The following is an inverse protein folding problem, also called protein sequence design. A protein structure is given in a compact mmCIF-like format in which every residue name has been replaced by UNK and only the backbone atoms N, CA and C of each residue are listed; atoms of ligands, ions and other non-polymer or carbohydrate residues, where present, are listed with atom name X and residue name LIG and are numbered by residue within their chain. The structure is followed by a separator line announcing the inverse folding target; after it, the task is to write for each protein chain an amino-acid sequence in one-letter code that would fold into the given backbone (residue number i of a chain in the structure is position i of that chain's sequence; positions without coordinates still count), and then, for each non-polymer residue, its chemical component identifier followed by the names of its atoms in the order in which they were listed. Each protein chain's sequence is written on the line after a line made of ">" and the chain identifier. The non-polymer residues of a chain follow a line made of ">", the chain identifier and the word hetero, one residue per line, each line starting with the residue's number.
data_IF_160015808032
#
_entry.id   IF_160015808032
#
_cell.length_a   1.000
_cell.length_b   1.000
_cell.length_c   1.000
_cell.angle_alpha   90.00
_cell.angle_beta   90.00
_cell.angle_gamma   90.00
#
_symmetry.space_group_name_H-M   'P 1'
#
loop_
_entity.id
_entity.type
_entity.pdbx_description
1 polymer ?
#
# COMPACT_ATOMS: atom_id res chain seq x y z
N UNK A 1 -23.34 13.30 -18.95
CA UNK A 1 -21.93 12.78 -17.86
C UNK A 1 -21.88 11.41 -17.59
N UNK A 2 -22.15 10.58 -18.14
CA UNK A 2 -22.14 9.23 -17.46
C UNK A 2 -20.94 8.19 -18.46
N UNK A 3 -20.35 8.64 -19.39
CA UNK A 3 -19.54 7.69 -20.35
C UNK A 3 -18.04 7.68 -19.86
N UNK A 4 -17.08 8.72 -19.46
CA UNK A 4 -15.75 8.42 -18.63
C UNK A 4 -15.52 7.25 -17.52
N UNK A 5 -16.04 7.53 -16.85
CA UNK A 5 -16.24 6.55 -16.02
C UNK A 5 -16.44 4.95 -16.55
N UNK A 6 -17.24 4.49 -17.11
CA UNK A 6 -17.57 3.40 -17.74
C UNK A 6 -16.19 2.99 -18.75
N UNK A 7 -15.82 3.89 -19.42
CA UNK A 7 -15.45 3.83 -20.80
C UNK A 7 -13.78 3.27 -19.34
N UNK A 8 -13.21 4.05 -18.70
CA UNK A 8 -11.91 4.39 -18.14
C UNK A 8 -12.15 2.57 -17.19
N UNK A 9 -13.54 2.08 -16.78
CA UNK A 9 -13.23 1.10 -16.00
C UNK A 9 -13.59 0.04 -17.37
N UNK A 10 -13.89 -0.27 -18.58
CA UNK A 10 -13.58 -0.82 -19.51
C UNK A 10 -12.19 -0.65 -20.23
N UNK A 11 -11.51 -0.12 -19.98
CA UNK A 11 -9.94 -0.54 -20.75
C UNK A 11 -9.35 -0.56 -19.52
N UNK A 12 -9.71 -0.28 -17.91
CA UNK A 12 -8.79 -1.33 -16.86
C UNK A 12 -9.35 -2.58 -16.69
N UNK A 13 -10.22 -2.89 -17.21
CA UNK A 13 -10.56 -4.38 -17.45
C UNK A 13 -9.78 -4.91 -18.81
N UNK A 14 -10.09 -4.58 -19.55
CA UNK A 14 -9.37 -5.00 -21.28
C UNK A 14 -8.00 -4.74 -21.33
N UNK A 15 -7.18 -4.08 -20.48
CA UNK A 15 -5.46 -3.97 -20.13
C UNK A 15 -5.04 -3.87 -18.83
N UNK A 16 -5.25 -5.11 -18.20
CA UNK A 16 -4.80 -4.98 -16.63
C UNK A 16 -3.86 -5.15 -16.42
N UNK A 17 -2.86 -5.38 -17.11
CA UNK A 17 -1.61 -5.50 -16.68
C UNK A 17 -0.88 -3.61 -16.61
N UNK A 18 -1.20 -3.27 -17.75
CA UNK A 18 -0.66 -1.07 -18.11
C UNK A 18 -1.41 -1.16 -17.27
N UNK A 19 -2.84 -1.14 -16.98
CA UNK A 19 -3.79 -0.81 -15.83
C UNK A 19 -3.19 -0.33 -14.33
N UNK A 20 -2.23 -1.69 -13.95
CA UNK A 20 -1.75 -2.04 -12.66
C UNK A 20 -0.56 -1.85 -12.56
N UNK A 21 0.70 -1.80 -13.91
CA UNK A 21 1.59 -0.74 -13.96
C UNK A 21 1.30 0.78 -13.77
N UNK A 22 0.20 1.43 -14.00
CA UNK A 22 -0.12 3.04 -13.99
C UNK A 22 -0.10 3.33 -12.89
N UNK A 23 -1.12 2.23 -11.86
CA UNK A 23 -1.59 2.37 -10.64
C UNK A 23 -0.63 2.50 -9.45
N UNK A 24 0.81 1.36 -9.93
CA UNK A 24 1.67 1.64 -9.01
C UNK A 24 2.76 2.98 -9.01
N UNK A 25 2.74 3.53 -9.87
CA UNK A 25 3.26 4.81 -10.52
C UNK A 25 2.55 5.70 -9.59
N UNK A 26 1.25 5.44 -10.00
CA UNK A 26 0.15 6.93 -9.45
C UNK A 26 0.03 6.94 -7.89
N UNK A 27 0.14 6.02 -7.42
CA UNK A 27 0.39 5.66 -5.78
C UNK A 27 1.01 6.26 -5.45
N UNK A 28 2.29 5.87 -5.84
CA UNK A 28 3.79 6.30 -5.82
C UNK A 28 4.44 5.40 -5.04
N UNK A 29 4.31 4.12 -5.44
CA UNK A 29 4.86 2.92 -4.73
C UNK A 29 6.30 2.96 -4.31
N UNK A 30 6.63 2.57 -3.00
CA UNK A 30 8.39 2.90 -2.55
C UNK A 30 8.40 1.24 -2.52
N UNK A 31 9.38 1.11 -3.06
CA UNK A 31 10.46 -0.12 -3.42
C UNK A 31 11.35 -0.18 -3.85
N UNK A 32 12.28 -0.88 -3.10
CA UNK A 32 13.82 -1.14 -3.05
C UNK A 32 14.47 -1.99 -4.58
N UNK A 33 13.18 -2.58 -4.71
CA UNK A 33 13.25 -2.98 -6.53
C UNK A 33 11.65 -3.33 -6.87
N UNK A 34 11.76 -2.55 -8.28
CA UNK A 34 10.63 -2.77 -8.80
C UNK A 34 10.03 -4.11 -9.90
N UNK A 35 8.91 -4.48 -9.88
CA UNK A 35 8.63 -5.24 -10.85
C UNK A 35 8.63 -5.51 -11.94
N UNK A 36 9.12 -7.20 -12.52
CA UNK A 36 9.46 -6.93 -14.06
C UNK A 36 7.95 -7.09 -14.86
N UNK A 37 7.27 -7.95 -14.55
CA UNK A 37 5.71 -8.33 -14.73
C UNK A 37 4.89 -7.70 -13.66
N UNK A 38 3.88 -7.20 -14.20
CA UNK A 38 2.47 -7.07 -13.09
C UNK A 38 1.80 -7.85 -12.66
N UNK A 39 1.40 -9.05 -13.64
CA UNK A 39 0.40 -10.33 -13.45
C UNK A 39 0.47 -11.32 -14.75
N UNK A 40 1.03 -12.40 -14.90
CA UNK A 40 0.76 -13.42 -16.07
C UNK A 40 -0.69 -13.94 -16.36
N UNK A 41 -1.10 -13.40 -17.17
CA UNK A 41 -2.74 -13.42 -17.48
C UNK A 41 -3.24 -14.72 -17.99
N UNK A 42 -1.82 -15.75 -18.83
CA UNK A 42 -1.94 -16.93 -19.17
C UNK A 42 -2.56 -18.33 -18.15
N UNK A 43 -2.19 -17.68 -17.17
CA UNK A 43 -1.94 -18.38 -15.52
C UNK A 43 -3.50 -18.60 -14.86
N UNK A 44 -3.78 -19.75 -14.37
CA UNK A 44 -5.30 -19.81 -13.66
C UNK A 44 -5.27 -18.73 -12.65
N UNK A 45 -6.18 -18.13 -12.85
CA UNK A 45 -6.17 -16.45 -11.51
C UNK A 45 -5.70 -17.08 -9.84
N UNK A 46 -6.28 -18.18 -9.70
CA UNK A 46 -5.51 -18.57 -8.30
C UNK A 46 -3.72 -18.96 -8.00
N UNK A 47 -3.32 -19.27 -9.35
CA UNK A 47 -1.89 -19.24 -9.37
C UNK A 47 -1.06 -17.87 -9.79
N UNK A 48 -1.99 -16.72 -9.96
CA UNK A 48 -1.41 -15.50 -10.94
C UNK A 48 -0.78 -14.74 -9.63
N UNK A 49 0.43 -14.35 -10.17
CA UNK A 49 1.48 -13.48 -9.22
C UNK A 49 1.25 -12.08 -9.91
N UNK A 50 1.21 -11.39 -8.53
CA UNK A 50 1.14 -9.89 -8.72
C UNK A 50 2.88 -9.54 -8.45
N UNK A 51 3.62 -8.43 -9.37
CA UNK A 51 4.36 -7.67 -9.11
C UNK A 51 5.29 -8.59 -9.35
N UNK A 52 5.23 -9.45 -10.04
CA UNK A 52 6.90 -10.31 -9.66
C UNK A 52 8.10 -9.89 -10.00
N UNK A 53 9.18 -10.29 -8.99
CA UNK A 53 10.29 -9.54 -8.95
C UNK A 53 10.13 -8.32 -7.70
N UNK A 54 9.24 -7.51 -7.79
CA UNK A 54 9.25 -6.68 -7.05
C UNK A 54 9.59 -6.93 -5.34
N UNK A 55 10.36 -5.86 -4.77
CA UNK A 55 10.64 -5.79 -3.34
C UNK A 55 10.55 -4.47 -2.35
N UNK A 56 9.12 -4.77 -1.88
CA UNK A 56 8.93 -3.36 -0.84
C UNK A 56 8.53 -4.14 0.46
N UNK A 57 8.41 -2.80 1.26
CA UNK A 57 8.05 -2.79 2.42
C UNK A 57 6.67 -2.04 3.02
N UNK A 58 6.14 -2.88 2.86
CA UNK A 58 4.31 -2.91 3.97
C UNK A 58 4.14 -1.43 4.48
N UNK A 59 4.88 -1.16 5.41
CA UNK A 59 4.94 -0.80 6.77
C UNK A 59 5.80 0.88 6.22
N UNK A 60 6.66 0.73 5.35
CA UNK A 60 7.12 1.83 4.84
C UNK A 60 6.12 2.57 3.80
N UNK A 61 5.29 1.92 2.97
CA UNK A 61 4.79 2.72 1.97
C UNK A 61 3.44 3.37 2.64
N UNK A 62 3.02 2.31 4.24
CA UNK A 62 1.59 3.38 5.26
C UNK A 62 2.09 4.36 5.90
N UNK A 63 3.38 4.00 6.55
CA UNK A 63 4.15 5.01 6.94
C UNK A 63 5.12 6.16 6.41
N UNK A 64 4.82 6.31 5.13
CA UNK A 64 6.02 7.46 4.32
C UNK A 64 5.62 8.27 5.03
N UNK A 65 5.07 9.19 5.52
CA UNK A 65 5.21 10.39 6.16
C UNK A 65 5.15 10.02 7.46
N UNK A 66 6.32 11.24 7.60
CA UNK A 66 6.49 11.34 9.18
C UNK A 66 6.29 12.67 10.26
N UNK A 67 5.06 13.05 9.62
CA UNK A 67 4.90 14.75 9.53
C UNK A 67 4.07 14.77 11.13
N UNK A 68 3.13 15.64 11.66
CA UNK A 68 2.50 15.92 12.41
C UNK A 68 1.01 15.49 12.19
N UNK A 69 0.67 15.36 10.80
CA UNK A 69 -0.79 14.80 10.53
C UNK A 69 -1.43 13.62 11.26
N UNK A 70 -2.69 13.43 11.73
CA UNK A 70 -3.23 12.50 12.31
C UNK A 70 -3.32 10.72 11.71
N UNK A 71 -2.85 10.10 12.01
CA UNK A 71 -2.48 9.07 11.23
C UNK A 71 -3.39 7.79 11.91
N UNK A 72 -4.25 7.66 13.32
CA UNK A 72 -4.93 7.28 13.81
C UNK A 72 -5.99 8.12 14.71
N UNK A 73 -6.99 7.77 14.90
CA UNK A 73 -7.75 8.41 15.89
C UNK A 73 -8.36 7.32 16.72
N UNK A 74 -8.32 7.26 17.97
CA UNK A 74 -8.72 6.37 18.99
C UNK A 74 -10.05 6.58 19.45
N UNK A 75 -10.80 5.74 19.73
CA UNK A 75 -12.08 5.91 20.17
C UNK A 75 -12.47 5.09 21.52
N UNK A 76 -12.37 5.14 22.64
CA UNK A 76 -13.46 4.23 23.34
C UNK A 76 -14.71 4.53 23.60
N UNK A 77 -15.50 3.62 24.13
CA UNK A 77 -16.89 3.85 24.35
C UNK A 77 -17.08 4.64 25.39
N UNK A 78 -15.91 5.13 26.69
CA UNK A 78 -16.10 5.97 28.04
C UNK A 78 -14.88 7.10 27.86
N UNK A 79 -14.26 6.98 26.46
CA UNK A 79 -13.51 7.64 26.51
C UNK A 79 -13.03 9.16 25.98
N UNK A 80 -12.60 10.32 25.96
CA UNK A 80 -12.31 11.08 25.13
C UNK A 80 -11.08 10.41 24.09
N UNK A 81 -11.74 11.14 22.63
CA UNK A 81 -10.68 10.22 21.47
C UNK A 81 -9.59 10.75 21.66
N UNK A 82 -8.76 10.30 21.69
CA UNK A 82 -6.83 9.99 21.51
C UNK A 82 -6.65 10.24 19.80
N UNK A 83 -5.55 11.03 19.85
CA UNK A 83 -5.11 10.84 18.42
C UNK A 83 -3.46 10.69 17.89
N UNK A 84 -3.00 9.67 17.29
CA UNK A 84 -1.53 9.39 17.02
C UNK A 84 -1.09 9.81 15.78
N UNK A 85 0.01 10.70 16.12
CA UNK A 85 0.26 11.35 14.16
C UNK A 85 1.02 10.54 13.68
N UNK A 86 1.56 10.64 12.47
CA UNK A 86 2.31 10.00 11.78
C UNK A 86 3.90 9.55 12.21
N UNK A 87 4.29 11.01 12.66
CA UNK A 87 5.81 10.66 13.43
C UNK A 87 5.74 10.09 14.44
N UNK A 88 4.09 9.98 15.01
CA UNK A 88 4.36 9.26 16.78
C UNK A 88 4.29 7.94 16.06
N UNK A 89 3.57 7.40 15.36
CA UNK A 89 3.27 5.95 14.82
C UNK A 89 4.54 5.41 14.06
N UNK A 90 5.41 6.42 13.40
CA UNK A 90 6.32 5.62 12.89
C UNK A 90 7.55 5.23 14.12
N UNK A 91 7.47 6.05 14.65
CA UNK A 91 8.35 5.72 15.97
C UNK A 91 8.11 4.69 16.95
N UNK A 92 6.56 4.68 17.06
CA UNK A 92 6.04 3.24 17.97
C UNK A 92 6.52 2.12 17.07
N UNK A 93 6.34 2.16 15.49
CA UNK A 93 6.08 1.06 14.92
C UNK A 93 7.92 0.21 15.29
N UNK A 94 8.51 1.52 14.72
CA UNK A 94 10.02 1.11 14.99
C UNK A 94 10.78 0.52 16.33
N UNK A 95 10.48 1.10 17.55
CA UNK A 95 10.35 0.47 18.88
C UNK A 95 9.66 -0.93 18.98
N UNK A 96 8.76 -1.37 18.43
CA UNK A 96 8.24 -2.78 18.58
C UNK A 96 9.09 -3.57 17.66
N UNK A 97 9.32 -3.03 16.26
CA UNK A 97 10.39 -3.85 15.37
C UNK A 97 11.62 -4.21 15.74
N UNK A 98 12.16 -3.21 16.39
CA UNK A 98 13.48 -3.84 17.50
C UNK A 98 13.25 -4.61 18.26
N UNK A 99 12.15 -4.58 18.88
CA UNK A 99 11.86 -5.46 20.00
C UNK A 99 11.59 -7.11 19.58
N UNK A 100 10.91 -6.75 18.85
CA UNK A 100 10.74 -8.19 17.75
C UNK A 100 11.97 -8.84 17.57
N UNK A 101 13.04 -8.05 16.87
CA UNK A 101 14.26 -8.59 16.36
C UNK A 101 15.02 -8.94 17.33
N UNK A 102 15.21 -8.22 18.92
CA UNK A 102 15.66 -8.70 19.91
C UNK A 102 15.54 -10.35 20.19
N UNK A 103 14.00 -10.68 20.40
CA UNK A 103 13.54 -11.75 20.75
C UNK A 103 14.00 -12.95 19.79
N UNK A 104 14.96 -12.97 19.02
CA UNK A 104 15.29 -13.96 17.90
C UNK A 104 17.05 -14.18 17.85
#
# INVERSE_FOLDING_TARGET
>A
MQNGYHEFHKWSIDNLSDFWAEMWDFVGIISSKRFHTVVDLEVPMHEAKWYEGAKLNYAENLLKYRDDKIAMVQAGEDSAAETTTYAQMYENSKLYAAAFASLV
#
